data_IF_817072029093
#
_entry.id   IF_817072029093
#
_cell.length_a   1.000
_cell.length_b   1.000
_cell.length_c   1.000
_cell.angle_alpha   90.00
_cell.angle_beta   90.00
_cell.angle_gamma   90.00
#
_symmetry.space_group_name_H-M   'P 1'
#
loop_
_entity.id
_entity.type
_entity.pdbx_description
1 polymer ?
#
# COMPACT_ATOMS: atom_id res chain seq x y z
N UNK A 1 -14.43 1.96 -2.74
CA UNK A 1 -14.40 0.05 -2.13
C UNK A 1 -14.36 -0.32 -1.34
N UNK A 2 -14.87 -1.42 -0.76
CA UNK A 2 -14.85 -1.92 0.85
C UNK A 2 -12.76 -2.83 1.03
N UNK A 3 -11.95 -1.85 1.19
CA UNK A 3 -10.84 -2.19 1.58
C UNK A 3 -10.90 -3.00 2.78
N UNK A 4 -11.09 -2.64 3.91
CA UNK A 4 -11.21 -3.62 5.15
C UNK A 4 -11.15 -5.20 4.83
N UNK A 5 -12.05 -5.76 4.01
CA UNK A 5 -12.23 -6.72 3.20
C UNK A 5 -11.24 -6.84 2.13
N UNK A 6 -10.41 -6.06 1.32
CA UNK A 6 -9.23 -6.43 0.70
C UNK A 6 -7.89 -6.49 1.18
N UNK A 7 -7.79 -5.76 1.77
CA UNK A 7 -6.57 -5.19 2.47
C UNK A 7 -6.08 -6.37 3.74
N UNK A 8 -7.51 -6.28 4.67
CA UNK A 8 -7.64 -6.76 6.12
C UNK A 8 -7.31 -5.79 7.03
N UNK A 9 -7.68 -6.03 8.38
CA UNK A 9 -8.00 -5.29 9.41
C UNK A 9 -6.92 -5.14 10.25
N UNK A 10 -6.54 -4.08 11.24
CA UNK A 10 -5.43 -4.76 12.37
C UNK A 10 -5.11 -6.21 12.86
N UNK A 11 -6.38 -6.86 12.86
CA UNK A 11 -6.52 -8.14 13.65
C UNK A 11 -6.12 -9.00 12.70
N UNK A 12 -5.96 -8.59 11.69
CA UNK A 12 -5.84 -9.66 10.29
C UNK A 12 -5.45 -8.95 9.00
N UNK A 13 -4.20 -8.53 9.03
CA UNK A 13 -3.90 -7.16 8.13
C UNK A 13 -2.88 -8.67 6.80
N UNK A 14 -2.81 -8.26 5.78
CA UNK A 14 -2.58 -8.27 4.94
C UNK A 14 -0.89 -8.53 4.98
N UNK A 15 -0.09 -9.81 4.96
CA UNK A 15 1.09 -10.06 5.09
C UNK A 15 1.50 -10.04 3.73
N UNK A 16 2.86 -9.52 3.36
CA UNK A 16 3.08 -8.96 1.72
C UNK A 16 5.00 -9.17 1.57
N UNK A 17 5.30 -9.29 0.87
CA UNK A 17 6.95 -9.72 0.64
C UNK A 17 7.12 -8.32 -0.07
N UNK A 18 8.40 -7.74 0.02
CA UNK A 18 8.64 -6.51 -1.03
C UNK A 18 9.86 -7.27 -1.97
N UNK A 19 9.91 -7.18 -3.24
CA UNK A 19 10.71 -7.41 -4.46
C UNK A 19 12.51 -7.65 -3.82
N UNK A 20 12.92 -8.54 -3.85
CA UNK A 20 12.68 -10.05 -4.70
C UNK A 20 12.25 -10.90 -3.59
N UNK A 21 11.29 -10.96 -2.62
CA UNK A 21 10.63 -11.80 -1.74
C UNK A 21 11.52 -12.06 -0.69
N UNK A 22 12.36 -11.10 -0.51
CA UNK A 22 13.24 -11.50 1.20
C UNK A 22 12.56 -10.73 2.46
N UNK A 23 11.98 -9.62 1.98
CA UNK A 23 11.77 -8.61 3.62
C UNK A 23 9.76 -8.82 3.55
N UNK A 24 9.49 -8.99 4.37
CA UNK A 24 8.15 -9.44 4.85
C UNK A 24 7.72 -7.90 5.24
N UNK A 25 6.25 -7.32 5.35
CA UNK A 25 5.81 -5.98 5.59
C UNK A 25 4.30 -6.66 5.63
N UNK A 26 3.13 -6.05 6.91
CA UNK A 26 2.16 -5.88 6.71
C UNK A 26 0.93 -4.43 6.15
N UNK A 27 0.30 -4.87 5.86
CA UNK A 27 -0.55 -4.34 5.65
C UNK A 27 -2.16 -3.95 5.17
N UNK A 28 -3.04 -3.55 6.22
CA UNK A 28 -4.48 -3.31 7.17
C UNK A 28 -4.91 -1.76 6.84
N UNK A 29 -6.40 -1.78 7.05
CA UNK A 29 -7.45 -0.88 6.87
C UNK A 29 -7.24 -0.15 9.03
N UNK A 30 -6.84 0.90 9.05
CA UNK A 30 -7.30 1.27 10.27
C UNK A 30 -8.01 2.72 10.54
N UNK A 31 -8.46 3.09 11.69
CA UNK A 31 -9.71 4.67 11.31
C UNK A 31 -8.36 5.67 12.07
N UNK A 32 -8.39 6.90 12.00
CA UNK A 32 -7.58 7.87 12.38
C UNK A 32 -8.10 8.78 11.91
N UNK A 33 -8.65 10.08 12.75
CA UNK A 33 -8.95 11.08 13.26
C UNK A 33 -10.59 11.12 12.17
N UNK A 34 -11.42 10.24 12.61
CA UNK A 34 -12.48 10.12 11.74
C UNK A 34 -12.58 8.86 10.05
N UNK A 35 -11.30 8.87 10.18
CA UNK A 35 -11.11 8.37 8.73
C UNK A 35 -10.22 7.60 8.59
N UNK A 36 -10.65 6.12 7.15
CA UNK A 36 -10.01 5.68 6.83
C UNK A 36 -8.60 5.38 6.68
N UNK A 37 -7.57 4.96 6.94
CA UNK A 37 -6.62 5.22 6.40
C UNK A 37 -5.54 3.77 6.02
N UNK A 38 -4.09 3.87 5.33
CA UNK A 38 -3.88 2.43 4.97
C UNK A 38 -2.63 2.38 5.73
N UNK A 39 -2.16 1.54 6.67
CA UNK A 39 -1.04 0.98 7.71
C UNK A 39 -0.70 0.31 6.97
N UNK A 40 0.62 0.69 6.69
CA UNK A 40 1.78 -0.01 6.02
C UNK A 40 3.03 -0.43 7.55
N UNK A 41 3.46 -1.46 8.28
CA UNK A 41 4.33 -2.26 9.29
C UNK A 41 5.14 -2.95 8.86
N UNK A 42 6.44 -2.27 8.56
CA UNK A 42 7.75 -2.65 8.28
C UNK A 42 8.46 -3.03 9.27
N UNK A 43 9.06 -4.19 10.13
CA UNK A 43 9.56 -4.01 11.18
C UNK A 43 8.88 -3.38 11.79
N UNK A 44 9.82 -2.67 12.64
CA UNK A 44 9.34 -1.26 13.86
C UNK A 44 8.40 -0.39 13.45
N UNK A 45 8.98 0.21 12.05
CA UNK A 45 8.18 1.05 11.21
C UNK A 45 7.17 1.25 11.20
N UNK A 46 6.20 2.48 11.56
CA UNK A 46 4.92 2.06 10.82
C UNK A 46 5.00 3.34 10.06
N UNK A 47 4.12 3.62 8.97
CA UNK A 47 3.49 4.34 8.09
C UNK A 47 1.99 4.36 8.03
N UNK A 48 1.69 5.72 7.59
CA UNK A 48 0.64 6.00 7.75
C UNK A 48 -0.20 6.95 6.39
N UNK A 49 -1.04 6.19 5.42
CA UNK A 49 -1.18 6.81 4.21
C UNK A 49 -2.69 7.43 4.25
N UNK A 50 -3.20 7.66 3.78
CA UNK A 50 -4.27 8.80 3.22
C UNK A 50 -4.74 7.26 1.96
N UNK A 51 -6.08 6.38 2.94
CA UNK A 51 -6.62 5.51 1.57
C UNK A 51 -7.33 5.59 0.43
N UNK A 52 -7.32 6.95 0.19
CA UNK A 52 -7.63 7.41 -1.14
C UNK A 52 -6.56 7.49 -1.83
N UNK A 53 -5.47 7.28 -1.68
CA UNK A 53 -3.80 7.67 -2.33
C UNK A 53 -4.23 5.91 -3.53
N UNK A 54 -5.08 5.01 -2.98
CA UNK A 54 -5.11 3.56 -3.88
C UNK A 54 -5.70 3.90 -4.96
N UNK A 55 -7.07 4.86 -5.20
CA UNK A 55 -8.12 5.39 -5.95
C UNK A 55 -7.19 6.55 -7.03
N UNK A 56 -6.83 7.51 -6.13
CA UNK A 56 -6.00 8.41 -6.93
C UNK A 56 -4.96 7.26 -7.76
N UNK A 57 -3.59 7.15 -7.22
CA UNK A 57 -2.75 6.76 -8.12
C UNK A 57 -3.39 5.65 -9.21
N UNK A 58 -4.55 4.71 -9.07
CA UNK A 58 -5.06 3.93 -9.86
C UNK A 58 -5.33 4.82 -11.30
N UNK A 59 -6.41 6.01 -10.74
CA UNK A 59 -6.59 7.00 -11.96
C UNK A 59 -5.19 7.52 -12.76
N UNK A 60 -4.37 8.11 -11.99
CA UNK A 60 -3.22 8.34 -12.33
C UNK A 60 -2.55 7.80 -13.07
N UNK A 61 -2.66 6.86 -12.97
CA UNK A 61 -1.50 5.51 -13.90
C UNK A 61 -2.57 5.18 -15.03
N UNK A 62 -4.01 4.98 -14.91
CA UNK A 62 -4.84 5.18 -16.12
C UNK A 62 -4.70 6.02 -17.19
N UNK A 63 -4.95 7.26 -16.56
CA UNK A 63 -4.58 8.66 -16.71
C UNK A 63 -3.49 8.54 -18.11
N UNK A 64 -2.18 8.34 -17.45
CA UNK A 64 -0.69 8.17 -18.29
C UNK A 64 -0.49 7.13 -19.21
N UNK A 65 -1.35 6.09 -19.14
CA UNK A 65 -1.98 4.93 -20.29
C UNK A 65 -0.30 4.59 -21.19
N UNK A 66 0.68 4.67 -20.58
CA UNK A 66 2.31 3.78 -21.08
C UNK A 66 2.74 4.04 -19.84
N UNK A 67 4.41 3.38 -19.87
CA UNK A 67 4.86 2.77 -19.04
C UNK A 67 5.22 4.08 -17.82
N UNK A 68 5.27 3.87 -16.76
CA UNK A 68 6.08 4.61 -15.61
C UNK A 68 7.43 4.31 -14.88
N UNK A 69 8.34 4.79 -15.15
CA UNK A 69 9.29 4.35 -13.90
C UNK A 69 9.02 4.79 -12.60
N UNK A 70 9.43 3.83 -12.00
CA UNK A 70 9.27 3.87 -10.22
C UNK A 70 10.13 4.18 -9.77
N UNK A 71 11.02 4.14 -9.78
CA UNK A 71 12.49 4.69 -9.58
C UNK A 71 12.73 3.65 -8.31
N UNK A 72 12.97 2.83 -8.46
CA UNK A 72 13.02 1.63 -7.32
C UNK A 72 14.46 1.35 -7.61
N UNK A 73 15.10 1.02 -7.08
CA UNK A 73 16.71 0.46 -7.17
C UNK A 73 16.54 -0.42 -7.87
N UNK A 74 15.71 -1.43 -7.44
CA UNK A 74 15.70 -2.92 -8.31
C UNK A 74 15.10 -2.71 -9.42
N UNK A 75 14.57 -1.28 -10.16
CA UNK A 75 14.06 -1.64 -11.36
C UNK A 75 15.61 -1.24 -12.63
N UNK A 76 15.55 -2.59 -13.13
CA UNK A 76 17.09 -2.56 -14.21
C UNK A 76 16.72 -2.01 -15.28
N UNK A 77 17.23 -0.40 -15.54
CA UNK A 77 17.01 -0.07 -16.81
C UNK A 77 18.55 -0.67 -17.66
#
# INVERSE_FOLDING_TARGET
MNYREKIGTKENPLTLKTPPQSSEYTMHVDEKDGRDILVCTVKKTILHYDIRCLEDLHKMLKEHSDWMLLGSKDEKV
#
